data_IF_262011649036
#
_entry.id   IF_262011649036
#
_cell.length_a   1.000
_cell.length_b   1.000
_cell.length_c   1.000
_cell.angle_alpha   90.00
_cell.angle_beta   90.00
_cell.angle_gamma   90.00
#
_symmetry.space_group_name_H-M   'P 1'
#
loop_
_entity.id
_entity.type
_entity.pdbx_description
1 polymer ?
#
# COMPACT_ATOMS: atom_id res chain seq x y z
N UNK A 1 -20.73 -0.29 -19.86
CA UNK A 1 -19.87 0.43 -18.38
C UNK A 1 -20.95 0.24 -16.96
N UNK A 2 -20.71 -1.32 -16.32
CA UNK A 2 -21.95 -0.75 -15.47
C UNK A 2 -20.55 -0.10 -14.03
N UNK A 3 -21.44 1.21 -13.50
CA UNK A 3 -21.12 1.50 -12.74
C UNK A 3 -21.33 0.27 -11.28
N UNK A 4 -20.11 0.33 -10.59
CA UNK A 4 -20.46 -0.31 -9.06
C UNK A 4 -20.97 0.63 -8.39
N UNK A 5 -22.01 1.05 -8.04
CA UNK A 5 -22.55 1.98 -7.29
C UNK A 5 -23.25 1.09 -6.30
N UNK A 6 -22.20 1.08 -5.32
CA UNK A 6 -23.03 0.80 -3.81
C UNK A 6 -24.26 1.38 -3.29
N UNK A 7 -25.20 0.26 -3.53
CA UNK A 7 -26.82 0.58 -3.31
C UNK A 7 -27.06 0.65 -1.77
N UNK A 8 -27.20 2.37 -1.20
CA UNK A 8 -27.40 2.18 -0.14
C UNK A 8 -28.51 1.17 0.22
N UNK A 9 -28.56 0.75 1.60
CA UNK A 9 -29.29 -0.18 2.14
C UNK A 9 -29.66 -1.43 1.18
N UNK A 10 -28.21 -1.92 0.74
CA UNK A 10 -28.44 -3.49 0.33
C UNK A 10 -28.61 -4.57 1.29
N UNK A 11 -29.73 -5.45 0.73
CA UNK A 11 -29.63 -6.73 1.87
C UNK A 11 -28.97 -7.50 1.03
N UNK A 12 -27.64 -7.76 2.34
CA UNK A 12 -27.08 -8.79 2.27
C UNK A 12 -27.64 -10.39 2.87
N UNK A 13 -28.33 -10.55 3.95
CA UNK A 13 -28.84 -11.66 3.88
C UNK A 13 -30.41 -11.58 4.02
N UNK A 14 -31.14 -12.51 4.01
CA UNK A 14 -32.73 -12.90 3.94
C UNK A 14 -32.72 -12.62 5.71
N UNK A 15 -34.64 -12.86 5.49
CA UNK A 15 -34.89 -12.93 6.65
C UNK A 15 -34.33 -13.77 7.85
N UNK A 16 -34.04 -14.96 7.34
CA UNK A 16 -33.45 -15.89 8.24
C UNK A 16 -31.88 -16.03 8.22
N UNK A 17 -31.38 -14.75 8.16
CA UNK A 17 -29.42 -14.66 8.16
C UNK A 17 -28.89 -15.11 7.01
N UNK A 18 -29.33 -16.15 5.84
CA UNK A 18 -28.92 -16.65 4.85
C UNK A 18 -28.54 -15.63 3.79
N UNK A 19 -27.18 -15.93 3.52
CA UNK A 19 -26.55 -14.76 2.58
C UNK A 19 -27.25 -14.68 1.02
N UNK A 20 -27.45 -13.30 0.69
CA UNK A 20 -28.36 -13.00 -0.60
C UNK A 20 -27.59 -12.43 -1.70
N UNK A 21 -27.65 -13.28 -2.51
CA UNK A 21 -27.19 -12.67 -4.30
C UNK A 21 -27.18 -11.77 -4.35
N UNK A 22 -26.10 -10.80 -4.76
CA UNK A 22 -25.90 -9.66 -4.97
C UNK A 22 -25.38 -9.25 -6.23
N UNK A 23 -26.35 -8.67 -7.70
CA UNK A 23 -25.00 -8.41 -8.82
C UNK A 23 -24.08 -8.17 -8.90
N UNK A 24 -23.27 -8.29 -9.59
CA UNK A 24 -21.86 -8.15 -9.39
C UNK A 24 -21.00 -8.20 -11.06
N UNK A 25 -20.43 -7.38 -11.55
CA UNK A 25 -20.44 -7.63 -12.93
C UNK A 25 -21.08 -7.71 -14.02
N UNK A 26 -21.33 -8.74 -14.27
CA UNK A 26 -22.87 -9.11 -15.28
C UNK A 26 -23.86 -9.02 -14.62
N UNK A 27 -24.93 -8.75 -15.77
CA UNK A 27 -25.83 -8.77 -15.44
C UNK A 27 -26.69 -9.90 -14.59
N UNK A 28 -27.77 -10.55 -13.60
CA UNK A 28 -28.40 -11.56 -13.57
C UNK A 28 -28.68 -12.46 -14.32
N UNK A 29 -29.54 -12.03 -15.06
CA UNK A 29 -30.28 -12.35 -16.26
C UNK A 29 -29.42 -13.14 -17.45
N UNK A 30 -28.19 -12.58 -17.43
CA UNK A 30 -27.44 -12.65 -18.53
C UNK A 30 -26.46 -14.12 -17.84
N UNK A 31 -26.43 -14.11 -16.51
CA UNK A 31 -25.60 -15.19 -15.97
C UNK A 31 -26.23 -16.83 -15.62
N UNK A 32 -27.69 -16.20 -15.58
CA UNK A 32 -28.97 -17.35 -15.46
C UNK A 32 -29.12 -17.77 -16.77
N UNK A 33 -28.63 -17.27 -18.32
CA UNK A 33 -29.11 -17.65 -19.15
C UNK A 33 -27.83 -18.97 -19.58
N UNK A 34 -26.88 -18.50 -18.83
CA UNK A 34 -25.86 -20.02 -19.40
C UNK A 34 -26.57 -21.21 -18.77
N UNK A 35 -27.00 -22.48 -19.23
CA UNK A 35 -27.15 -23.49 -18.56
C UNK A 35 -26.63 -24.16 -17.22
N UNK A 36 -27.60 -23.97 -16.36
CA UNK A 36 -26.79 -24.44 -14.91
C UNK A 36 -25.61 -25.77 -14.54
N UNK A 37 -24.91 -25.30 -14.55
CA UNK A 37 -23.94 -26.63 -13.85
C UNK A 37 -22.81 -27.03 -15.02
N UNK A 38 -23.14 -25.65 -16.20
CA UNK A 38 -22.15 -25.81 -17.31
C UNK A 38 -21.08 -24.82 -16.59
N UNK A 39 -21.44 -23.91 -16.14
CA UNK A 39 -19.86 -23.24 -15.44
C UNK A 39 -19.73 -23.10 -13.95
N UNK A 40 -18.79 -22.44 -13.76
CA UNK A 40 -18.33 -22.16 -12.38
C UNK A 40 -19.72 -21.47 -11.84
N UNK A 41 -20.13 -21.54 -10.40
CA UNK A 41 -21.00 -20.71 -9.73
C UNK A 41 -21.25 -18.78 -9.84
N UNK A 42 -21.76 -18.41 -11.04
CA UNK A 42 -21.17 -17.07 -11.19
C UNK A 42 -22.11 -15.69 -9.91
N UNK A 43 -22.50 -16.62 -9.04
CA UNK A 43 -23.49 -15.77 -7.83
C UNK A 43 -22.55 -14.88 -6.87
N UNK A 44 -22.56 -14.14 -6.59
CA UNK A 44 -22.03 -13.01 -6.18
C UNK A 44 -22.08 -13.07 -4.15
N UNK A 45 -21.50 -13.75 -3.62
CA UNK A 45 -22.62 -13.18 -2.00
C UNK A 45 -21.51 -12.66 -0.85
N UNK A 46 -21.37 -11.73 -0.99
CA UNK A 46 -20.40 -10.71 -0.20
C UNK A 46 -20.17 -10.91 1.01
N UNK A 47 -20.91 -11.70 1.86
CA UNK A 47 -21.39 -12.56 3.72
C UNK A 47 -20.14 -13.51 3.13
N UNK A 48 -19.84 -14.39 1.95
CA UNK A 48 -19.18 -15.29 2.42
C UNK A 48 -17.89 -15.79 1.48
N UNK A 49 -17.95 -14.07 0.20
CA UNK A 49 -16.74 -14.25 -0.68
C UNK A 49 -15.58 -13.65 0.58
N UNK A 50 -15.42 -12.27 1.63
CA UNK A 50 -14.57 -12.19 2.16
C UNK A 50 -13.92 -13.70 2.69
N UNK A 51 -14.21 -14.70 3.07
CA UNK A 51 -13.56 -15.69 3.78
C UNK A 51 -12.74 -16.29 2.65
N UNK A 52 -12.97 -16.42 1.54
CA UNK A 52 -12.41 -16.90 0.28
C UNK A 52 -11.38 -16.62 -0.06
N UNK A 53 -10.53 -14.83 0.31
CA UNK A 53 -9.58 -13.91 -0.33
C UNK A 53 -8.87 -13.42 1.29
N UNK A 54 -7.53 -13.75 0.95
CA UNK A 54 -6.62 -13.71 1.77
C UNK A 54 -5.84 -12.68 1.56
N UNK A 55 -5.31 -11.32 2.42
CA UNK A 55 -4.23 -10.47 2.07
C UNK A 55 -3.15 -10.71 3.27
N UNK A 56 -1.99 -10.65 2.77
CA UNK A 56 -0.58 -10.57 3.55
C UNK A 56 0.31 -9.72 3.21
N UNK A 57 0.44 -9.35 4.06
CA UNK A 57 1.46 -7.86 3.90
C UNK A 57 2.98 -8.22 4.88
N UNK A 58 4.09 -8.43 4.28
CA UNK A 58 5.49 -8.80 5.13
C UNK A 58 6.10 -7.56 4.59
N UNK A 59 6.28 -7.14 6.09
CA UNK A 59 7.58 -5.52 5.65
C UNK A 59 8.86 -6.17 6.61
N UNK A 60 10.00 -6.05 5.55
CA UNK A 60 11.34 -5.89 6.10
C UNK A 60 11.99 -4.76 6.34
N UNK A 61 12.44 -3.94 7.00
CA UNK A 61 12.95 -2.40 7.16
C UNK A 61 14.60 -2.92 7.78
N UNK A 62 15.55 -2.31 7.21
CA UNK A 62 16.79 -2.06 7.89
C UNK A 62 17.38 -0.90 7.95
N UNK A 63 17.50 -0.26 8.62
CA UNK A 63 18.12 1.15 9.16
C UNK A 63 19.29 1.55 9.25
N UNK A 64 20.84 1.92 9.37
CA UNK A 64 21.95 2.24 9.51
C UNK A 64 22.17 3.59 9.49
N UNK A 65 22.06 4.63 11.40
CA UNK A 65 22.65 5.49 11.18
C UNK A 65 24.34 5.81 11.70
N UNK A 66 25.27 6.22 10.36
CA UNK A 66 26.78 6.86 11.40
C UNK A 66 26.63 8.18 11.26
N UNK A 67 27.69 8.34 12.37
CA UNK A 67 27.95 9.98 12.46
C UNK A 67 29.31 9.94 13.03
N UNK A 68 30.27 10.85 12.14
CA UNK A 68 31.48 11.27 12.73
C UNK A 68 31.44 12.90 12.97
N UNK A 69 32.11 13.09 14.54
CA UNK A 69 32.32 14.18 14.94
C UNK A 69 33.78 14.52 14.84
N UNK A 70 34.62 15.43 14.01
CA UNK A 70 35.51 15.84 14.18
C UNK A 70 36.11 17.17 14.69
N UNK A 71 36.44 17.78 15.62
CA UNK A 71 36.99 19.20 15.95
C UNK A 71 38.32 19.48 14.95
N UNK A 72 37.83 20.49 14.17
CA UNK A 72 39.08 20.78 13.37
C UNK A 72 40.22 21.56 14.20
N UNK A 73 40.32 22.91 14.51
CA UNK A 73 40.83 23.73 15.33
C UNK A 73 39.93 24.25 16.44
N UNK A 74 40.59 25.39 17.29
CA UNK A 74 39.96 25.51 18.71
C UNK A 74 38.27 26.29 18.03
N UNK A 75 37.46 25.80 18.96
CA UNK A 75 36.33 26.47 17.97
C UNK A 75 35.39 26.07 16.78
N UNK A 76 36.20 25.24 15.59
CA UNK A 76 35.59 24.73 14.70
C UNK A 76 35.68 23.24 14.92
N UNK A 77 34.34 22.35 14.88
CA UNK A 77 33.80 21.09 14.59
C UNK A 77 33.04 21.01 13.60
N UNK A 78 33.54 20.04 12.74
CA UNK A 78 33.32 19.51 11.34
C UNK A 78 31.98 17.71 12.06
N UNK A 79 31.04 18.13 11.63
CA UNK A 79 29.49 17.18 11.64
C UNK A 79 29.44 16.21 10.54
N UNK A 80 29.65 15.08 10.21
CA UNK A 80 29.45 14.51 9.23
C UNK A 80 28.06 12.92 10.01
N UNK A 81 27.01 12.92 8.99
CA UNK A 81 26.18 12.28 9.35
C UNK A 81 25.84 11.28 8.00
N UNK A 82 25.48 10.12 7.96
CA UNK A 82 24.72 9.46 6.78
C UNK A 82 24.17 8.03 7.36
N UNK A 83 22.79 8.12 6.61
CA UNK A 83 21.65 7.07 6.83
C UNK A 83 21.20 6.39 5.43
N UNK A 84 21.10 5.14 5.73
CA UNK A 84 20.87 4.66 4.75
C UNK A 84 19.86 3.46 5.56
N UNK A 85 18.41 3.84 4.86
CA UNK A 85 17.59 2.84 5.26
C UNK A 85 17.38 2.00 3.71
N UNK A 86 16.87 0.71 4.03
CA UNK A 86 16.02 -0.12 3.50
C UNK A 86 15.17 -0.63 3.65
N UNK A 87 13.85 -0.64 2.79
CA UNK A 87 12.11 -0.88 2.86
C UNK A 87 11.81 -1.98 1.93
N UNK A 88 12.00 -3.19 2.31
CA UNK A 88 11.07 -4.00 1.38
C UNK A 88 9.78 -4.54 2.19
N UNK A 89 8.78 -4.61 1.07
CA UNK A 89 7.87 -4.80 1.89
C UNK A 89 6.87 -5.96 0.49
N UNK A 90 6.38 -6.74 0.72
CA UNK A 90 5.86 -7.84 -0.27
C UNK A 90 4.33 -7.78 0.02
N UNK A 91 3.46 -8.10 -0.77
CA UNK A 91 2.16 -8.39 -0.69
C UNK A 91 1.90 -9.29 -1.42
N UNK A 92 0.65 -10.55 -0.90
CA UNK A 92 0.44 -11.46 -1.61
C UNK A 92 -0.91 -11.57 -1.54
N UNK A 93 -2.56 -11.50 -2.50
CA UNK A 93 -3.25 -11.19 -1.77
C UNK A 93 -3.46 -13.04 -2.93
N UNK A 94 -4.32 -13.83 -1.81
CA UNK A 94 -4.49 -14.99 -1.99
C UNK A 94 -5.99 -15.14 -1.96
N UNK A 95 -6.52 -15.78 -3.45
CA UNK A 95 -8.12 -15.99 -4.06
C UNK A 95 -8.07 -17.48 -3.84
N UNK A 96 -9.11 -18.01 -3.27
CA UNK A 96 -9.64 -19.22 -3.36
C UNK A 96 -10.20 -19.21 -4.35
N UNK A 97 -10.04 -20.83 -4.86
CA UNK A 97 -11.18 -20.92 -6.23
C UNK A 97 -12.51 -21.11 -5.70
N UNK A 98 -13.22 -20.41 -4.58
CA UNK A 98 -14.09 -20.47 -4.07
C UNK A 98 -14.52 -19.16 -4.32
N UNK A 99 -13.97 -18.15 -4.19
CA UNK A 99 -13.91 -16.69 -4.77
C UNK A 99 -14.44 -16.49 -5.74
N UNK A 100 -15.57 -15.22 -5.62
CA UNK A 100 -16.20 -14.73 -7.09
C UNK A 100 -14.96 -14.76 -7.74
N UNK A 101 -14.07 -13.44 -7.33
CA UNK A 101 -12.99 -12.99 -8.24
C UNK A 101 -12.15 -14.48 -8.99
N UNK A 102 -11.72 -15.61 -8.88
CA UNK A 102 -11.27 -16.51 -9.15
C UNK A 102 -12.79 -17.12 -10.50
N UNK A 103 -13.86 -17.72 -9.47
CA UNK A 103 -15.05 -17.96 -10.56
C UNK A 103 -15.55 -17.31 -11.79
N UNK A 104 -15.68 -15.89 -11.47
CA UNK A 104 -15.64 -15.04 -12.01
C UNK A 104 -14.50 -15.14 -13.42
N UNK A 105 -13.33 -14.86 -13.03
CA UNK A 105 -12.03 -14.97 -13.79
C UNK A 105 -12.33 -16.46 -14.75
N UNK A 106 -12.37 -17.26 -13.91
CA UNK A 106 -12.32 -18.59 -14.78
C UNK A 106 -13.58 -18.81 -15.76
N UNK A 107 -14.70 -18.47 -15.88
CA UNK A 107 -15.76 -18.29 -16.39
C UNK A 107 -15.26 -17.25 -17.49
N UNK A 108 -14.81 -15.89 -16.92
CA UNK A 108 -14.65 -15.26 -18.23
C UNK A 108 -13.93 -15.36 -19.57
N UNK A 109 -13.26 -16.62 -19.39
CA UNK A 109 -12.02 -17.39 -20.14
C UNK A 109 -12.74 -18.91 -20.70
N UNK A 110 -13.90 -18.67 -21.00
CA UNK A 110 -14.64 -20.20 -21.46
C UNK A 110 -14.26 -19.87 -22.63
N UNK A 111 -14.60 -21.24 -23.72
CA UNK A 111 -14.58 -21.39 -24.86
C UNK A 111 -15.72 -22.39 -24.82
N UNK A 112 -16.67 -22.37 -25.93
CA UNK A 112 -17.20 -23.40 -26.69
C UNK A 112 -16.70 -24.11 -27.45
N UNK A 113 -17.15 -25.23 -28.14
CA UNK A 113 -16.42 -25.90 -28.98
C UNK A 113 -17.52 -26.14 -30.02
N UNK A 114 -17.50 -26.59 -31.34
CA UNK A 114 -18.44 -26.52 -32.32
C UNK A 114 -19.67 -27.31 -31.95
N UNK A 115 -19.35 -28.55 -30.99
CA UNK A 115 -20.24 -29.20 -29.70
C UNK A 115 -21.35 -28.51 -28.95
N UNK A 116 -20.81 -27.41 -28.53
CA UNK A 116 -21.35 -26.63 -27.62
C UNK A 116 -21.08 -27.40 -26.30
N UNK A 117 -19.76 -27.53 -26.36
CA UNK A 117 -19.05 -28.10 -24.96
C UNK A 117 -18.56 -27.02 -24.05
N UNK A 118 -18.05 -26.97 -23.24
CA UNK A 118 -17.64 -26.37 -22.63
C UNK A 118 -15.89 -26.36 -22.51
N UNK A 119 -15.05 -25.23 -22.83
CA UNK A 119 -13.75 -25.76 -22.46
C UNK A 119 -13.22 -24.77 -21.65
N UNK A 120 -12.99 -25.41 -20.74
CA UNK A 120 -12.07 -24.02 -19.16
C UNK A 120 -10.25 -23.93 -20.03
N UNK A 121 -10.06 -22.73 -20.54
CA UNK A 121 -8.68 -22.22 -21.12
C UNK A 121 -8.27 -22.64 -19.61
N UNK A 122 -8.44 -21.52 -18.16
CA UNK A 122 -8.11 -21.36 -17.36
C UNK A 122 -8.43 -22.31 -16.31
N UNK A 123 -7.39 -22.96 -15.63
CA UNK A 123 -7.26 -24.16 -14.60
C UNK A 123 -8.38 -23.43 -13.30
N UNK A 124 -9.12 -24.75 -13.09
CA UNK A 124 -9.91 -24.21 -11.71
C UNK A 124 -9.34 -24.19 -10.39
N UNK A 125 -8.38 -23.27 -10.18
CA UNK A 125 -7.81 -23.57 -9.10
C UNK A 125 -7.88 -21.70 -8.31
N UNK A 126 -6.83 -21.71 -7.01
CA UNK A 126 -6.85 -20.33 -6.64
C UNK A 126 -5.74 -19.50 -7.37
N UNK A 127 -6.00 -18.35 -6.95
CA UNK A 127 -4.98 -17.37 -7.49
C UNK A 127 -4.49 -16.45 -6.72
N UNK A 128 -3.05 -16.17 -6.94
CA UNK A 128 -1.84 -15.75 -6.35
C UNK A 128 -1.21 -14.29 -7.09
N UNK A 129 -1.78 -13.19 -6.66
CA UNK A 129 -1.62 -12.26 -6.95
C UNK A 129 -0.50 -11.65 -5.81
N UNK A 130 1.05 -11.23 -6.45
CA UNK A 130 2.01 -11.17 -5.59
C UNK A 130 2.66 -10.05 -6.20
N UNK A 131 2.77 -8.91 -5.26
CA UNK A 131 3.47 -7.44 -5.34
C UNK A 131 4.20 -7.29 -4.69
N UNK A 132 5.81 -6.36 -5.00
CA UNK A 132 6.86 -5.81 -3.86
C UNK A 132 6.91 -4.33 -4.39
N UNK A 133 7.58 -4.16 -3.15
CA UNK A 133 8.22 -2.74 -3.37
C UNK A 133 9.51 -2.54 -2.84
N UNK A 134 10.40 -2.03 -3.18
CA UNK A 134 11.47 -1.83 -2.43
C UNK A 134 11.85 -0.54 -2.78
N UNK A 135 12.50 0.19 -1.61
CA UNK A 135 12.79 1.83 -0.81
C UNK A 135 13.71 1.85 -0.62
N UNK A 136 14.98 1.97 -0.69
CA UNK A 136 16.45 2.55 -0.43
C UNK A 136 16.57 4.10 -0.74
N UNK A 137 16.89 4.51 0.89
CA UNK A 137 16.82 5.69 1.18
C UNK A 137 18.58 6.34 1.98
N UNK A 138 19.22 7.06 0.63
CA UNK A 138 20.12 7.45 1.27
C UNK A 138 20.65 9.04 1.81
N UNK A 139 20.32 9.32 3.35
CA UNK A 139 20.43 10.64 3.70
C UNK A 139 21.88 10.76 3.96
N UNK A 140 22.38 11.76 3.26
CA UNK A 140 24.07 12.88 3.88
C UNK A 140 23.80 13.81 4.41
N UNK A 141 24.28 14.51 5.76
CA UNK A 141 24.26 15.56 6.05
C UNK A 141 25.80 16.00 6.46
N UNK A 142 26.18 17.06 6.09
CA UNK A 142 27.59 17.61 6.58
C UNK A 142 27.23 19.07 7.16
N UNK A 143 27.65 19.22 8.50
CA UNK A 143 27.67 20.63 9.17
C UNK A 143 28.96 21.00 10.09
N UNK A 144 29.11 22.53 9.91
CA UNK A 144 30.38 22.60 9.99
C UNK A 144 30.05 23.70 11.19
N UNK A 145 30.17 23.96 12.66
CA UNK A 145 29.85 24.39 13.70
C UNK A 145 31.19 25.44 14.38
N UNK A 146 31.16 26.53 14.69
CA UNK A 146 31.59 27.42 15.29
C UNK A 146 31.36 28.25 16.61
N UNK A 147 31.93 27.49 17.76
CA UNK A 147 31.92 28.45 18.80
C UNK A 147 32.62 29.51 19.11
N UNK A 148 32.64 30.91 18.80
CA UNK A 148 33.72 31.71 19.78
C UNK A 148 33.39 32.27 21.12
N UNK A 149 34.80 32.31 21.00
CA UNK A 149 35.38 32.46 22.49
C UNK A 149 34.76 34.14 22.75
N UNK A 150 33.85 34.58 23.11
CA UNK A 150 33.88 35.55 24.00
C UNK A 150 35.31 36.42 25.06
N UNK A 151 36.04 36.99 24.43
CA UNK A 151 36.82 37.14 25.64
C UNK A 151 36.07 38.19 26.24
N UNK A 152 36.37 38.01 27.69
CA UNK A 152 36.35 38.56 28.52
C UNK A 152 36.77 39.83 29.14
N UNK A 153 36.60 41.20 28.29
CA UNK A 153 37.37 42.40 28.27
C UNK A 153 36.56 43.47 27.30
N UNK A 154 35.80 43.26 26.65
CA UNK A 154 35.21 44.19 25.85
C UNK A 154 33.48 44.45 26.04
N UNK A 155 33.83 45.59 27.53
CA UNK A 155 32.47 46.07 27.50
C UNK A 155 32.16 46.80 26.56
N UNK A 156 30.72 46.45 25.88
CA UNK A 156 30.34 47.78 25.11
C UNK A 156 30.44 49.50 25.72
N UNK A 157 31.37 49.57 24.40
CA UNK A 157 31.90 51.06 24.87
C UNK A 157 30.64 52.11 24.88
N UNK A 158 30.15 52.41 26.00
CA UNK A 158 29.06 53.55 25.87
C UNK A 158 29.38 54.78 25.18
N UNK A 159 29.88 55.04 24.50
CA UNK A 159 30.17 57.01 24.14
C UNK A 159 29.21 57.66 24.56
N UNK A 160 29.72 58.34 25.88
CA UNK A 160 28.92 60.03 26.32
C UNK A 160 29.16 60.35 25.21
N UNK A 161 28.49 61.27 24.40
CA UNK A 161 28.60 62.47 23.68
C UNK A 161 27.99 63.73 25.05
N UNK A 162 29.51 64.11 25.19
CA UNK A 162 29.76 65.47 25.99
C UNK A 162 28.34 66.41 25.30
N UNK A 163 27.64 66.75 26.06
CA UNK A 163 27.16 67.76 25.19
C UNK A 163 27.49 69.45 25.96
N UNK A 164 27.88 70.27 24.91
CA UNK A 164 28.75 71.16 25.54
C UNK A 164 27.30 72.45 25.35
N UNK A 165 26.85 73.03 26.68
CA UNK A 165 26.20 73.80 26.80
C UNK A 165 27.16 75.11 26.78
N UNK A 166 26.80 76.07 25.59
CA UNK A 166 27.14 77.74 25.99
C UNK A 166 25.66 78.16 25.46
#
# INVERSE_FOLDING_TARGET
MARNSAVPYMQLADSDGNPSIVTKGYDQNYKDSFESGKLLDWNYYPLLDWQNDRTKTNGTEVMINASVNYKILRGFEAEFKYQYQRQNDITENLHDSQSYYVRNYVNSFVQLDTNGNINFIVPKGGILDKSGALTIINNVRGQLNYTGHQYPGIKNGHYYQSGNKS
#
